data_IF_031107411024
#
_entry.id   IF_031107411024
#
_cell.length_a   1.000
_cell.length_b   1.000
_cell.length_c   1.000
_cell.angle_alpha   90.00
_cell.angle_beta   90.00
_cell.angle_gamma   90.00
#
_symmetry.space_group_name_H-M   'P 1'
#
loop_
_entity.id
_entity.type
_entity.pdbx_description
1 polymer ?
#
# COMPACT_ATOMS: atom_id res chain seq x y z
N UNK A 1 63.73 -33.30 36.69
CA UNK A 1 63.80 -32.67 35.26
C UNK A 1 61.92 -32.47 35.48
N UNK A 2 61.41 -31.29 35.82
CA UNK A 2 59.75 -31.06 35.93
C UNK A 2 59.24 -30.21 34.86
N UNK A 3 58.41 -30.99 34.39
CA UNK A 3 57.73 -29.96 33.28
C UNK A 3 56.60 -28.90 34.01
N UNK A 4 56.65 -27.67 33.71
CA UNK A 4 55.66 -26.85 34.31
C UNK A 4 54.49 -26.42 33.03
N UNK A 5 53.85 -26.63 33.51
CA UNK A 5 52.01 -26.19 32.67
C UNK A 5 52.25 -24.87 32.54
N UNK A 6 51.75 -24.53 30.75
CA UNK A 6 51.58 -23.73 30.64
C UNK A 6 50.10 -22.95 30.43
N UNK A 7 49.49 -22.55 31.33
CA UNK A 7 48.63 -22.14 31.69
C UNK A 7 48.02 -21.02 30.12
N UNK A 8 46.92 -21.12 29.31
CA UNK A 8 46.84 -20.33 28.29
C UNK A 8 45.55 -19.68 28.96
N UNK A 9 46.18 -18.21 29.51
CA UNK A 9 44.44 -17.44 29.42
C UNK A 9 43.58 -16.80 28.08
N UNK A 10 42.85 -17.37 28.07
CA UNK A 10 41.72 -17.07 27.25
C UNK A 10 40.85 -15.48 27.23
N UNK A 11 41.41 -14.68 27.10
CA UNK A 11 40.57 -14.16 27.35
C UNK A 11 39.40 -13.45 26.47
N UNK A 12 38.38 -13.44 27.10
CA UNK A 12 36.35 -13.52 26.11
C UNK A 12 36.71 -11.97 26.24
N UNK A 13 36.72 -11.63 25.23
CA UNK A 13 36.05 -10.57 24.65
C UNK A 13 34.67 -10.38 24.75
N UNK A 14 34.01 -9.72 25.63
CA UNK A 14 32.83 -9.68 25.50
C UNK A 14 32.29 -8.77 25.05
N UNK A 15 31.84 -8.67 23.63
CA UNK A 15 30.75 -7.46 22.96
C UNK A 15 29.75 -7.06 23.37
N UNK A 16 30.12 -6.27 24.26
CA UNK A 16 28.78 -5.90 24.64
C UNK A 16 27.96 -5.15 23.62
N UNK A 17 26.73 -5.70 23.06
CA UNK A 17 25.69 -5.20 22.15
C UNK A 17 25.16 -3.62 22.96
N UNK A 18 26.10 -2.60 22.88
CA UNK A 18 25.62 -1.46 23.27
C UNK A 18 23.87 -1.10 23.22
N UNK A 19 22.70 -2.19 23.02
CA UNK A 19 21.39 -1.46 22.74
C UNK A 19 21.00 -0.05 22.46
N UNK A 20 21.31 0.91 21.93
CA UNK A 20 20.91 2.20 21.40
C UNK A 20 19.60 2.51 21.91
N UNK A 21 19.80 2.86 23.30
CA UNK A 21 18.36 3.51 23.65
C UNK A 21 17.64 4.56 23.60
N UNK A 22 16.49 4.62 23.07
CA UNK A 22 15.48 5.29 22.45
C UNK A 22 15.57 6.76 22.95
N UNK A 23 16.19 7.47 21.88
CA UNK A 23 16.38 9.31 22.24
C UNK A 23 15.01 9.59 23.08
N UNK A 24 15.05 9.91 24.16
CA UNK A 24 13.98 11.24 25.37
C UNK A 24 14.31 12.54 25.13
N UNK A 25 13.49 13.06 25.45
CA UNK A 25 13.63 14.65 25.26
C UNK A 25 12.71 15.36 26.21
N UNK A 26 13.63 16.79 26.80
CA UNK A 26 12.86 17.06 28.07
C UNK A 26 11.40 18.12 27.79
N UNK A 27 10.95 18.12 26.49
CA UNK A 27 9.23 18.03 26.06
C UNK A 27 8.98 17.78 25.22
N UNK A 28 7.64 17.07 24.84
CA UNK A 28 7.20 16.63 23.92
C UNK A 28 6.94 17.65 22.63
N UNK A 29 7.32 18.81 22.45
CA UNK A 29 7.54 19.69 21.27
C UNK A 29 9.23 19.23 20.94
N UNK A 30 10.21 19.30 22.18
CA UNK A 30 11.22 18.92 21.10
C UNK A 30 11.31 17.72 20.20
N UNK A 31 10.53 16.46 21.10
CA UNK A 31 10.30 15.35 20.56
C UNK A 31 9.90 14.96 18.63
N UNK A 32 8.86 16.52 19.23
CA UNK A 32 8.46 16.46 17.56
C UNK A 32 9.40 17.22 16.60
N UNK A 33 10.24 18.28 17.10
CA UNK A 33 10.78 19.02 16.19
C UNK A 33 11.64 17.91 15.49
N UNK A 34 12.53 17.13 16.67
CA UNK A 34 13.66 16.01 16.17
C UNK A 34 12.69 15.30 15.24
N UNK A 35 11.79 14.61 15.26
CA UNK A 35 10.92 13.95 14.53
C UNK A 35 10.85 14.72 12.79
N UNK A 36 10.59 15.71 12.83
CA UNK A 36 10.00 16.62 11.80
C UNK A 36 11.72 16.83 11.14
N UNK A 37 12.54 17.59 11.73
CA UNK A 37 13.90 17.39 11.25
C UNK A 37 14.71 15.85 10.63
N UNK A 38 14.11 14.98 11.89
CA UNK A 38 15.06 13.44 10.39
C UNK A 38 13.94 12.94 9.80
N UNK A 39 12.94 13.76 9.31
CA UNK A 39 12.13 13.69 7.69
C UNK A 39 12.40 14.03 6.54
N UNK A 40 13.69 15.00 7.24
CA UNK A 40 14.16 15.98 5.77
C UNK A 40 13.37 16.51 4.64
N UNK A 41 14.33 17.29 3.86
CA UNK A 41 13.26 17.66 2.75
C UNK A 41 13.55 16.94 1.55
N UNK A 42 14.13 16.15 1.50
CA UNK A 42 14.45 15.17 0.15
C UNK A 42 14.42 13.65 0.48
N UNK A 43 14.92 13.73 1.87
CA UNK A 43 15.53 12.44 2.31
C UNK A 43 15.55 12.05 3.42
N UNK A 44 14.44 11.25 4.18
CA UNK A 44 14.78 11.06 5.38
C UNK A 44 15.94 10.12 6.52
N UNK A 45 16.63 10.71 7.37
CA UNK A 45 17.15 10.48 8.11
C UNK A 45 16.82 9.29 9.09
N UNK A 46 17.38 7.78 8.21
CA UNK A 46 17.34 6.71 8.77
C UNK A 46 17.37 6.17 10.35
N UNK A 47 18.81 6.78 10.26
CA UNK A 47 19.59 6.34 11.33
C UNK A 47 18.86 7.31 12.96
N UNK A 48 18.62 8.28 12.56
CA UNK A 48 17.72 9.19 13.17
C UNK A 48 16.84 8.76 13.60
N UNK A 49 15.86 8.54 12.39
CA UNK A 49 14.00 7.91 13.00
C UNK A 49 14.48 6.47 13.39
N UNK A 50 15.21 5.59 13.20
CA UNK A 50 15.36 4.80 14.51
C UNK A 50 15.91 5.25 15.88
N UNK A 51 16.77 6.33 16.37
CA UNK A 51 17.04 6.54 17.62
C UNK A 51 15.52 7.31 18.17
N UNK A 52 14.94 7.82 17.02
CA UNK A 52 13.69 8.17 17.52
C UNK A 52 12.39 7.28 17.98
N UNK A 53 12.25 6.32 16.94
CA UNK A 53 11.55 5.27 16.95
C UNK A 53 11.88 4.08 17.67
N UNK A 54 12.54 4.07 18.06
CA UNK A 54 13.04 2.76 18.26
C UNK A 54 13.78 1.51 17.20
N UNK A 55 14.37 0.74 17.98
CA UNK A 55 15.02 -0.44 16.41
C UNK A 55 14.06 -1.15 15.55
N UNK A 56 12.91 -1.31 16.70
CA UNK A 56 11.62 -2.01 15.95
C UNK A 56 10.32 -1.22 14.93
N UNK A 57 11.04 -0.01 14.82
CA UNK A 57 9.86 1.23 13.90
C UNK A 57 9.54 0.74 12.67
N UNK A 58 10.38 -0.32 11.69
CA UNK A 58 10.11 -0.94 11.12
C UNK A 58 9.76 -2.07 10.30
N UNK A 59 9.24 -2.48 11.78
CA UNK A 59 7.82 -3.70 11.89
C UNK A 59 6.91 -2.86 11.73
N UNK A 60 6.09 -1.54 12.29
CA UNK A 60 5.10 -1.02 12.34
C UNK A 60 4.78 -0.06 11.05
N UNK A 61 6.13 0.56 10.30
CA UNK A 61 6.44 1.18 9.25
C UNK A 61 7.25 0.80 8.35
N UNK A 62 6.57 -0.54 7.38
CA UNK A 62 7.26 -1.10 6.40
C UNK A 62 8.05 0.03 5.40
N UNK A 63 8.78 -0.18 4.50
CA UNK A 63 9.61 0.53 3.68
C UNK A 63 8.49 0.46 2.01
N UNK A 64 8.02 1.60 1.63
CA UNK A 64 6.84 1.68 0.42
C UNK A 64 5.88 2.00 1.31
N UNK A 65 5.52 1.70 2.88
CA UNK A 65 4.65 1.75 3.89
C UNK A 65 3.91 3.51 3.84
N UNK A 66 4.75 4.77 3.26
CA UNK A 66 4.88 5.93 3.67
C UNK A 66 5.70 5.83 1.94
N UNK A 67 4.66 7.30 1.41
CA UNK A 67 5.76 7.67 0.06
C UNK A 67 6.10 8.95 0.48
N UNK A 68 7.43 9.13 -0.32
CA UNK A 68 7.79 10.94 -0.22
C UNK A 68 6.92 11.91 -0.28
N UNK A 69 6.01 11.77 -0.92
CA UNK A 69 4.73 13.17 -1.44
C UNK A 69 3.83 13.15 0.36
N UNK A 70 3.50 11.73 0.64
CA UNK A 70 2.66 11.83 2.17
C UNK A 70 3.49 12.65 3.26
N UNK A 71 5.10 12.27 3.10
CA UNK A 71 6.17 12.78 4.04
C UNK A 71 5.78 15.06 3.45
N UNK A 72 5.67 15.50 2.71
CA UNK A 72 5.99 16.18 1.85
C UNK A 72 4.85 16.78 2.42
N UNK A 73 3.35 16.37 1.81
CA UNK A 73 2.42 16.87 2.38
C UNK A 73 2.01 17.01 4.36
N UNK A 74 2.57 16.39 5.07
CA UNK A 74 2.99 16.24 6.14
C UNK A 74 3.61 17.25 6.77
N UNK A 75 4.83 17.29 6.05
CA UNK A 75 5.60 18.89 6.70
C UNK A 75 5.11 19.90 5.93
N UNK A 76 4.37 20.67 5.03
CA UNK A 76 3.54 21.57 4.79
C UNK A 76 2.52 21.70 5.61
N UNK A 77 1.97 20.65 6.05
CA UNK A 77 0.60 21.13 7.83
C UNK A 77 1.39 21.63 8.60
N UNK A 78 2.38 20.79 8.80
CA UNK A 78 3.10 21.34 9.75
C UNK A 78 3.97 22.47 9.81
N UNK A 79 4.33 22.97 8.69
CA UNK A 79 4.70 24.25 8.56
C UNK A 79 3.78 25.51 8.76
N UNK A 80 2.46 25.08 8.22
CA UNK A 80 0.84 25.85 8.32
C UNK A 80 0.91 26.42 9.62
N UNK A 81 0.57 24.65 10.34
CA UNK A 81 0.58 24.91 11.89
C UNK A 81 0.25 24.02 12.40
N UNK A 82 0.72 23.25 13.56
CA UNK A 82 1.34 22.27 14.15
C UNK A 82 0.78 22.58 15.75
N UNK A 83 0.53 21.59 16.66
CA UNK A 83 0.56 21.34 18.16
C UNK A 83 0.61 20.02 18.55
N UNK A 84 1.10 20.19 20.18
CA UNK A 84 1.11 19.64 20.86
C UNK A 84 -0.12 19.19 21.72
N UNK A 85 -1.25 18.23 21.38
CA UNK A 85 -2.11 18.18 22.08
C UNK A 85 -2.03 17.08 23.19
N UNK A 86 -1.91 17.48 24.45
CA UNK A 86 -2.27 16.17 25.53
C UNK A 86 -3.36 15.58 26.00
N UNK A 87 -3.09 14.49 25.68
CA UNK A 87 -4.43 13.61 26.19
C UNK A 87 -4.41 13.28 27.40
N UNK A 88 -3.25 13.38 28.53
CA UNK A 88 -3.05 13.19 29.99
C UNK A 88 -1.91 13.64 30.13
N UNK A 89 -1.55 13.77 31.74
CA UNK A 89 0.16 14.25 32.03
C UNK A 89 0.79 13.51 31.44
N UNK A 90 0.93 12.46 30.76
CA UNK A 90 2.18 11.34 30.56
C UNK A 90 1.74 11.07 28.84
N UNK A 91 1.03 11.67 28.30
CA UNK A 91 0.83 11.08 26.96
C UNK A 91 0.13 12.82 26.27
N UNK A 92 0.27 12.49 24.78
CA UNK A 92 0.65 13.55 23.96
C UNK A 92 0.99 13.29 22.55
N UNK A 93 -0.10 14.13 21.32
CA UNK A 93 0.14 13.59 20.07
C UNK A 93 0.43 15.25 19.54
N UNK A 94 1.34 14.99 18.69
CA UNK A 94 1.34 15.98 17.49
C UNK A 94 0.51 15.98 16.36
N UNK A 95 -0.57 17.26 16.64
CA UNK A 95 -1.03 17.62 15.59
C UNK A 95 -1.31 18.60 14.42
N UNK A 96 -1.34 18.23 12.87
CA UNK A 96 -0.90 19.41 12.11
C UNK A 96 -1.74 19.58 10.67
N UNK A 97 -1.97 20.91 10.64
CA UNK A 97 -2.92 21.41 9.94
C UNK A 97 -3.97 21.94 10.32
N UNK A 98 -5.12 22.42 10.08
CA UNK A 98 -6.64 23.24 10.26
C UNK A 98 -7.32 22.56 10.52
N UNK A 99 -7.07 21.19 10.61
CA UNK A 99 -8.14 19.72 10.59
C UNK A 99 -7.71 19.18 11.35
N UNK A 100 -6.70 19.43 12.28
CA UNK A 100 -6.04 18.65 13.29
C UNK A 100 -5.66 17.47 13.21
N UNK A 101 -5.20 17.00 11.74
CA UNK A 101 -4.60 15.46 11.71
C UNK A 101 -3.66 15.27 12.39
N UNK A 102 -3.86 14.18 13.53
CA UNK A 102 -2.93 13.81 14.32
C UNK A 102 -1.58 12.23 13.86
N UNK A 103 -0.62 12.38 14.32
CA UNK A 103 0.27 11.76 13.93
C UNK A 103 0.26 10.70 15.06
N UNK A 104 -0.32 8.94 13.82
CA UNK A 104 -0.53 7.87 14.45
C UNK A 104 0.40 7.43 15.82
N UNK A 105 1.96 8.08 15.76
CA UNK A 105 2.62 7.44 16.69
C UNK A 105 3.01 8.82 18.12
N UNK A 106 2.02 8.45 19.42
CA UNK A 106 2.18 9.03 20.65
C UNK A 106 3.21 9.74 20.86
N UNK A 107 3.13 10.39 21.77
CA UNK A 107 4.39 10.93 22.81
C UNK A 107 4.28 10.49 24.16
N UNK A 108 4.93 9.99 24.86
CA UNK A 108 5.02 9.61 26.14
C UNK A 108 6.29 10.02 27.03
N UNK A 109 5.69 10.52 28.09
CA UNK A 109 6.51 11.00 29.48
C UNK A 109 7.40 9.49 30.23
N UNK A 110 8.41 8.96 30.04
CA UNK A 110 9.13 8.61 31.10
C UNK A 110 9.74 8.78 31.86
N UNK A 111 10.65 7.69 32.40
CA UNK A 111 11.53 8.60 33.66
C UNK A 111 12.72 9.57 33.00
N UNK A 112 13.19 9.48 31.54
CA UNK A 112 14.10 10.49 31.35
C UNK A 112 13.45 11.27 30.30
N UNK A 113 12.57 11.49 30.38
CA UNK A 113 11.53 12.68 29.38
C UNK A 113 10.62 12.13 28.53
N UNK A 114 10.47 12.97 27.40
CA UNK A 114 9.56 12.79 26.46
C UNK A 114 9.53 11.76 25.09
N UNK A 115 8.91 10.63 24.93
CA UNK A 115 9.85 9.80 23.09
C UNK A 115 8.59 9.26 22.69
N UNK A 116 8.57 8.71 21.97
CA UNK A 116 7.34 8.46 20.58
C UNK A 116 7.66 6.65 20.98
N UNK A 117 6.39 6.61 20.89
CA UNK A 117 5.73 5.15 21.51
C UNK A 117 4.97 4.62 20.24
N UNK A 118 6.03 3.53 19.10
CA UNK A 118 5.10 3.21 18.37
C UNK A 118 4.31 1.96 18.15
N UNK A 119 4.89 1.39 19.65
CA UNK A 119 3.80 0.22 19.94
C UNK A 119 2.68 0.38 19.87
N UNK A 120 2.72 1.94 20.96
CA UNK A 120 1.16 2.32 21.18
C UNK A 120 0.07 2.70 20.21
N UNK A 121 1.19 3.07 19.28
CA UNK A 121 0.37 3.97 17.46
C UNK A 121 0.46 2.71 16.89
N UNK A 122 0.44 1.34 17.46
CA UNK A 122 0.84 0.54 16.08
C UNK A 122 -0.21 0.06 15.39
N UNK A 123 -1.66 0.19 16.01
CA UNK A 123 -3.34 -0.62 15.92
C UNK A 123 -3.92 1.02 14.25
N UNK A 124 -3.42 2.09 14.87
CA UNK A 124 -3.92 3.37 14.19
C UNK A 124 -2.71 3.64 13.25
N UNK A 125 -1.62 3.00 13.44
CA UNK A 125 -1.19 3.06 11.97
C UNK A 125 -1.63 1.70 10.64
N UNK A 126 -1.73 0.52 11.36
CA UNK A 126 -2.18 -0.16 10.78
C UNK A 126 -3.47 0.24 10.35
N UNK A 127 -4.00 0.42 11.03
CA UNK A 127 -5.85 0.97 10.46
C UNK A 127 -5.96 1.99 9.74
N UNK A 128 -4.60 3.32 9.65
CA UNK A 128 -4.88 4.30 8.12
C UNK A 128 -3.93 3.26 7.28
N UNK A 129 -2.85 2.51 7.19
CA UNK A 129 -2.45 1.42 5.79
C UNK A 129 -3.57 0.79 5.36
N UNK A 130 -4.04 0.29 6.35
CA UNK A 130 -5.70 -0.67 5.27
C UNK A 130 -6.25 0.40 4.59
N UNK A 131 -6.70 1.47 5.12
CA UNK A 131 -8.20 2.46 4.68
C UNK A 131 -7.04 3.09 3.46
N UNK A 132 -5.81 3.59 3.45
CA UNK A 132 -5.08 3.91 2.33
C UNK A 132 -4.98 3.02 1.20
N UNK A 133 -4.90 1.79 1.43
CA UNK A 133 -4.65 0.91 0.73
C UNK A 133 -5.68 0.42 -0.15
N UNK A 134 -6.78 0.23 0.70
CA UNK A 134 -8.26 -0.13 0.14
C UNK A 134 -8.77 1.30 -0.94
N UNK A 135 -8.79 2.45 -0.24
CA UNK A 135 -9.10 3.43 -1.51
C UNK A 135 -8.03 3.36 -2.45
N UNK A 136 -6.61 3.05 -2.42
CA UNK A 136 -5.71 3.29 -3.89
C UNK A 136 -6.49 1.51 -4.54
N UNK A 137 -6.42 0.71 -4.13
CA UNK A 137 -7.07 -0.55 -4.27
C UNK A 137 -8.80 -0.43 -5.11
N UNK A 138 -9.05 0.65 -4.75
CA UNK A 138 -10.23 0.91 -5.64
C UNK A 138 -10.48 2.13 -6.13
N UNK A 139 -9.11 3.11 -6.55
CA UNK A 139 -8.95 4.00 -7.37
C UNK A 139 -8.15 2.99 -8.72
N UNK A 140 -7.34 2.16 -8.05
CA UNK A 140 -6.49 1.27 -9.44
C UNK A 140 -7.54 0.09 -10.41
N UNK A 141 -8.91 -0.15 -9.49
CA UNK A 141 -9.85 -0.77 -10.20
C UNK A 141 -10.59 0.39 -10.98
N UNK A 142 -10.84 1.42 -10.78
CA UNK A 142 -11.57 2.30 -11.73
C UNK A 142 -10.76 3.33 -12.95
N UNK A 143 -8.73 2.92 -12.54
CA UNK A 143 -7.88 3.29 -13.36
C UNK A 143 -7.83 1.72 -14.86
N UNK A 144 -8.22 0.77 -14.10
CA UNK A 144 -7.89 -0.22 -15.02
C UNK A 144 -9.49 -0.40 -15.76
N UNK A 145 -10.52 -0.12 -15.02
CA UNK A 145 -11.74 0.10 -16.11
C UNK A 145 -11.90 1.11 -17.09
N UNK A 146 -10.95 2.42 -17.03
CA UNK A 146 -10.96 2.89 -18.23
C UNK A 146 -9.79 2.85 -19.00
N UNK A 147 -8.80 2.41 -18.94
CA UNK A 147 -7.65 1.99 -19.32
C UNK A 147 -8.27 0.76 -20.36
N UNK A 148 -9.07 -0.25 -20.30
CA UNK A 148 -9.76 -1.15 -20.59
C UNK A 148 -10.45 -0.76 -21.51
N UNK A 149 -11.56 0.16 -21.21
CA UNK A 149 -12.31 1.30 -22.66
C UNK A 149 -10.99 1.81 -23.45
N UNK A 150 -10.07 2.35 -23.00
CA UNK A 150 -8.89 3.25 -24.46
C UNK A 150 -8.48 2.13 -24.57
N UNK A 151 -8.01 0.77 -24.46
CA UNK A 151 -7.38 -0.42 -25.18
C UNK A 151 -8.40 -1.03 -26.45
N UNK A 152 -9.89 -0.84 -26.03
CA UNK A 152 -10.78 -1.79 -26.79
C UNK A 152 -11.27 0.01 -27.66
N UNK A 153 -10.96 0.86 -28.20
CA UNK A 153 -11.30 2.03 -28.97
C UNK A 153 -9.86 1.49 -30.75
N UNK A 154 -9.52 0.99 -30.03
CA UNK A 154 -8.38 0.78 -31.66
C UNK A 154 -8.48 -0.70 -31.39
N UNK A 155 -7.70 -0.82 -32.71
CA UNK A 155 -6.98 -2.40 -32.92
C UNK A 155 -5.55 -2.29 -32.49
N UNK A 156 -5.10 -2.78 -31.16
CA UNK A 156 -3.73 -2.40 -30.87
C UNK A 156 -3.23 -3.56 -30.90
N UNK A 157 -3.50 -4.96 -31.46
CA UNK A 157 -2.70 -5.85 -31.60
C UNK A 157 -2.39 -6.25 -33.12
N UNK A 158 -3.70 -5.68 -33.97
CA UNK A 158 -3.17 -5.28 -35.47
C UNK A 158 -3.80 -6.59 -35.94
N UNK A 159 -4.95 -7.43 -35.44
CA UNK A 159 -5.81 -8.40 -35.51
C UNK A 159 -7.26 -8.35 -36.47
N UNK A 160 -7.38 -7.18 -36.69
CA UNK A 160 -8.73 -6.63 -37.02
C UNK A 160 -9.56 -6.83 -36.61
N UNK A 161 -9.78 -6.64 -35.38
CA UNK A 161 -10.93 -6.42 -34.27
C UNK A 161 -10.87 -5.51 -32.98
N UNK A 162 -11.79 -5.06 -32.76
CA UNK A 162 -11.83 -3.99 -30.96
C UNK A 162 -11.82 -5.52 -29.70
N UNK A 163 -11.19 -5.31 -29.13
CA UNK A 163 -11.29 -6.22 -27.82
C UNK A 163 -10.50 -5.53 -26.71
N UNK A 164 -11.21 -6.23 -25.92
CA UNK A 164 -10.49 -5.47 -24.05
C UNK A 164 -9.17 -6.35 -23.99
N UNK A 165 -8.01 -5.79 -23.37
CA UNK A 165 -7.03 -6.60 -22.85
C UNK A 165 -7.08 -7.73 -22.16
N UNK A 166 -6.77 -8.89 -22.02
CA UNK A 166 -6.72 -9.97 -21.37
C UNK A 166 -5.63 -9.85 -20.75
N UNK A 167 -4.62 -8.62 -19.96
CA UNK A 167 -3.25 -8.94 -19.23
C UNK A 167 -2.97 -7.38 -18.72
N UNK A 168 -2.48 -7.77 -18.05
CA UNK A 168 -1.76 -6.09 -17.24
C UNK A 168 -0.63 -5.54 -18.62
N UNK A 169 0.20 -6.72 -18.53
CA UNK A 169 1.40 -5.89 -19.06
C UNK A 169 1.57 -7.04 -20.55
N UNK A 170 1.95 -6.16 -21.82
CA UNK A 170 2.26 -6.74 -23.02
C UNK A 170 3.21 -7.65 -22.90
N UNK A 171 3.04 -8.48 -23.83
CA UNK A 171 4.18 -9.18 -24.37
C UNK A 171 5.62 -8.27 -24.87
N UNK A 172 6.53 -8.89 -24.22
CA UNK A 172 7.53 -7.58 -25.05
C UNK A 172 7.59 -7.54 -26.61
N UNK A 173 7.68 -6.27 -27.09
CA UNK A 173 6.94 -6.25 -28.58
C UNK A 173 6.10 -6.10 -29.06
N UNK A 174 4.82 -6.56 -28.34
CA UNK A 174 3.68 -6.45 -28.67
C UNK A 174 2.87 -5.48 -27.65
N UNK A 175 1.16 -5.13 -28.35
CA UNK A 175 0.74 -4.39 -27.44
C UNK A 175 -0.50 -5.06 -27.08
N UNK A 176 -0.35 -6.38 -26.73
CA UNK A 176 -1.62 -7.15 -26.34
C UNK A 176 -1.86 -7.26 -24.93
N UNK A 177 -1.63 -6.30 -24.17
CA UNK A 177 -1.76 -5.82 -22.65
C UNK A 177 -1.90 -4.37 -22.66
N UNK A 178 -2.52 -4.27 -21.15
CA UNK A 178 -3.09 -2.20 -20.85
C UNK A 178 -1.39 -1.78 -20.30
N UNK A 179 -0.31 -2.64 -20.27
CA UNK A 179 0.93 -1.32 -20.12
C UNK A 179 2.18 -2.19 -21.47
N UNK A 180 2.97 -1.27 -22.12
CA UNK A 180 3.97 -1.84 -22.05
C UNK A 180 4.85 -0.09 -21.99
N UNK A 181 5.97 -0.57 -22.28
CA UNK A 181 7.27 0.81 -21.87
C UNK A 181 6.99 0.89 -23.59
N UNK A 182 7.62 2.18 -23.33
CA UNK A 182 7.68 3.44 -24.26
C UNK A 182 8.12 2.80 -25.88
N UNK A 183 8.07 2.62 -26.85
CA UNK A 183 8.78 2.24 -28.17
C UNK A 183 8.16 3.60 -29.12
N UNK A 184 9.25 2.70 -30.33
CA UNK A 184 9.23 4.07 -31.93
C UNK A 184 7.57 4.13 -32.34
N UNK A 185 6.37 3.13 -31.19
CA UNK A 185 5.02 4.13 -31.96
C UNK A 185 4.61 4.58 -31.82
N UNK A 186 3.39 5.09 -32.53
CA UNK A 186 2.79 6.44 -32.10
C UNK A 186 1.74 6.23 -30.63
N UNK A 187 1.72 4.90 -30.64
CA UNK A 187 0.71 4.26 -29.35
C UNK A 187 0.65 4.58 -28.27
N UNK A 188 0.27 5.40 -27.77
CA UNK A 188 0.53 5.21 -26.11
C UNK A 188 -0.07 3.99 -24.89
N UNK A 189 0.61 3.51 -24.16
CA UNK A 189 0.12 2.68 -23.36
C UNK A 189 -1.17 3.22 -21.96
N UNK A 190 -2.58 2.47 -22.40
CA UNK A 190 -3.42 2.78 -21.41
C UNK A 190 -3.19 2.97 -19.99
N UNK A 191 -2.70 1.97 -19.42
CA UNK A 191 -2.47 2.76 -18.27
C UNK A 191 -1.25 3.35 -17.69
N UNK A 192 -0.25 3.62 -18.53
CA UNK A 192 0.84 5.26 -18.96
C UNK A 192 1.91 4.83 -17.69
N UNK A 193 2.92 5.83 -17.88
CA UNK A 193 4.23 5.61 -17.36
C UNK A 193 4.50 5.30 -15.80
N UNK A 194 3.06 5.81 -14.83
CA UNK A 194 3.06 5.46 -13.63
C UNK A 194 3.29 4.04 -13.20
N UNK A 195 2.49 3.03 -14.13
CA UNK A 195 2.39 1.24 -13.91
C UNK A 195 3.97 0.54 -14.59
N UNK A 196 4.70 1.23 -14.96
CA UNK A 196 5.98 0.86 -15.27
C UNK A 196 6.94 0.34 -14.16
N UNK A 197 6.15 1.12 -12.81
CA UNK A 197 7.15 0.58 -11.80
C UNK A 197 6.41 -0.66 -11.23
N UNK A 198 5.33 -0.81 -11.74
CA UNK A 198 4.52 -2.21 -11.00
C UNK A 198 5.29 -3.60 -11.88
N UNK A 199 5.83 -4.57 -10.58
CA UNK A 199 6.61 -5.92 -11.30
C UNK A 199 5.29 -6.65 -11.16
N UNK A 200 5.38 -7.48 -12.05
CA UNK A 200 4.22 -8.67 -12.46
C UNK A 200 3.89 -9.58 -11.11
N UNK A 201 3.12 -9.60 -10.76
CA UNK A 201 2.79 -10.78 -9.81
C UNK A 201 3.23 -10.56 -8.57
N UNK A 202 3.82 -9.05 -8.11
CA UNK A 202 3.85 -8.58 -7.04
C UNK A 202 2.70 -7.82 -6.30
N UNK A 203 2.17 -7.47 -5.50
CA UNK A 203 1.54 -6.55 -4.63
C UNK A 203 1.36 -5.20 -5.26
N UNK A 204 0.61 -4.53 -5.61
CA UNK A 204 0.11 -2.95 -6.13
C UNK A 204 -0.60 -2.32 -4.72
N UNK A 205 0.14 -1.69 -4.07
CA UNK A 205 -0.51 -0.55 -2.61
C UNK A 205 -0.59 -1.79 -1.89
N UNK A 206 -0.37 -2.91 -1.36
CA UNK A 206 -0.84 -4.19 -0.79
C UNK A 206 -1.56 -4.92 -1.16
N UNK A 207 -2.05 -4.73 -2.66
CA UNK A 207 -3.02 -5.49 -3.22
C UNK A 207 -2.87 -6.70 -4.53
N UNK A 208 -3.41 -7.68 -5.03
CA UNK A 208 -3.30 -8.34 -5.71
C UNK A 208 -4.48 -7.84 -6.25
N UNK A 209 -4.34 -8.45 -8.14
CA UNK A 209 -4.96 -8.08 -9.30
C UNK A 209 -5.19 -8.89 -10.20
N UNK A 210 -6.33 -9.59 -10.50
CA UNK A 210 -6.52 -10.56 -11.60
C UNK A 210 -7.90 -9.88 -12.39
N UNK A 211 -7.41 -10.40 -13.82
CA UNK A 211 -8.41 -10.37 -14.67
C UNK A 211 -9.46 -11.46 -14.99
N UNK A 212 -11.11 -10.80 -14.64
CA UNK A 212 -11.74 -11.76 -14.97
C UNK A 212 -12.29 -12.31 -16.40
N UNK A 213 -12.67 -13.21 -17.21
CA UNK A 213 -13.25 -13.93 -18.07
C UNK A 213 -14.47 -13.70 -18.39
N UNK A 214 -15.45 -13.65 -17.91
CA UNK A 214 -17.10 -13.78 -17.06
C UNK A 214 -17.29 -13.22 -16.65
N UNK A 215 -18.77 -13.09 -16.10
CA UNK A 215 -20.00 -12.64 -14.96
C UNK A 215 -20.49 -14.08 -15.04
N UNK A 216 -21.22 -14.26 -13.52
CA UNK A 216 -22.17 -14.85 -13.28
C UNK A 216 -23.69 -14.19 -13.18
N UNK A 217 -24.04 -15.52 -12.33
CA UNK A 217 -25.85 -15.35 -12.64
C UNK A 217 -26.34 -13.36 -11.99
N UNK A 218 -25.74 -13.41 -11.03
CA UNK A 218 -25.62 -12.55 -10.19
C UNK A 218 -25.25 -10.50 -10.52
N UNK A 219 -24.47 -10.73 -11.61
CA UNK A 219 -24.62 -9.97 -12.53
C UNK A 219 -25.37 -9.31 -13.49
N UNK A 220 -25.27 -7.77 -13.49
CA UNK A 220 -26.33 -7.44 -14.35
C UNK A 220 -26.49 -8.16 -16.08
N UNK A 221 -27.23 -8.91 -16.63
CA UNK A 221 -27.59 -8.96 -17.63
C UNK A 221 -27.41 -10.51 -17.59
N UNK A 222 -27.08 -11.06 -16.05
CA UNK A 222 -26.87 -12.58 -16.07
C UNK A 222 -25.73 -13.57 -16.74
N UNK A 223 -25.25 -14.60 -16.92
CA UNK A 223 -24.37 -15.43 -16.61
C UNK A 223 -23.75 -15.31 -18.34
N UNK A 224 -22.93 -14.72 -18.97
CA UNK A 224 -21.96 -15.15 -19.82
C UNK A 224 -20.62 -14.86 -19.79
N UNK A 225 -19.94 -15.57 -21.05
CA UNK A 225 -18.45 -15.34 -21.29
C UNK A 225 -18.08 -14.20 -21.97
N UNK A 226 -17.10 -13.20 -21.44
CA UNK A 226 -16.46 -12.33 -21.72
C UNK A 226 -15.56 -12.42 -23.32
N UNK A 227 -15.22 -13.78 -23.35
CA UNK A 227 -14.24 -14.26 -24.67
C UNK A 227 -15.59 -14.31 -25.63
N UNK A 228 -15.02 -14.33 -27.09
CA UNK A 228 -15.51 -14.60 -28.24
C UNK A 228 -14.58 -15.47 -28.92
N UNK A 229 -14.06 -16.99 -28.89
CA UNK A 229 -12.96 -17.65 -29.19
C UNK A 229 -11.99 -17.41 -27.63
N UNK A 230 -10.94 -16.83 -28.26
CA UNK A 230 -9.29 -16.01 -27.90
C UNK A 230 -9.62 -14.58 -27.46
N UNK A 231 -10.70 -14.12 -27.89
CA UNK A 231 -11.02 -12.70 -28.24
C UNK A 231 -11.89 -11.79 -27.02
N UNK A 232 -11.48 -10.69 -26.00
CA UNK A 232 -12.44 -10.48 -25.42
C UNK A 232 -12.92 -9.52 -25.09
N UNK A 233 -14.05 -9.39 -25.99
CA UNK A 233 -15.06 -8.51 -26.79
C UNK A 233 -16.34 -8.25 -26.40
N UNK A 234 -17.06 -9.08 -25.38
CA UNK A 234 -18.27 -8.85 -24.42
C UNK A 234 -17.88 -7.92 -23.59
N UNK A 235 -16.81 -7.74 -23.27
CA UNK A 235 -16.64 -7.15 -21.53
C UNK A 235 -15.54 -7.48 -20.76
N UNK A 236 -15.30 -7.04 -19.93
CA UNK A 236 -14.40 -7.10 -18.77
C UNK A 236 -14.48 -7.17 -17.17
N UNK A 237 -13.52 -7.79 -16.38
CA UNK A 237 -14.08 -7.72 -14.93
C UNK A 237 -12.29 -7.75 -14.20
N UNK A 238 -12.42 -7.16 -12.91
CA UNK A 238 -11.29 -7.39 -12.40
C UNK A 238 -11.81 -8.01 -11.02
N UNK A 239 -10.40 -8.51 -10.25
CA UNK A 239 -10.87 -9.11 -8.87
C UNK A 239 -9.89 -8.46 -8.33
N UNK A 240 -9.44 -7.18 -6.97
CA UNK A 240 -8.70 -7.04 -6.86
C UNK A 240 -8.66 -7.78 -5.16
N UNK A 241 -7.73 -8.09 -4.15
CA UNK A 241 -7.65 -8.81 -2.65
C UNK A 241 -6.34 -8.11 -2.16
N UNK A 242 -6.63 -8.11 -0.72
CA UNK A 242 -5.31 -7.92 0.43
C UNK A 242 -4.34 -9.31 -0.13
N UNK A 243 -2.80 -8.29 -0.16
CA UNK A 243 -2.08 -9.04 -0.10
C UNK A 243 -1.76 -10.25 1.31
N UNK A 244 -1.87 -9.38 1.76
CA UNK A 244 -2.12 -9.93 3.50
C UNK A 244 -2.90 -9.11 4.32
N UNK A 245 -3.93 -10.31 4.69
CA UNK A 245 -5.60 -10.20 5.67
C UNK A 245 -4.98 -9.05 6.78
N UNK A 246 -5.87 -8.20 7.53
CA UNK A 246 -5.61 -7.55 8.22
C UNK A 246 -4.79 -7.08 8.31
N UNK A 247 -3.59 -6.28 7.69
CA UNK A 247 -2.03 -5.67 7.65
C UNK A 247 -2.24 -5.34 6.14
N UNK A 248 -2.33 -5.27 4.97
CA UNK A 248 -2.52 -4.63 4.09
C UNK A 248 -3.78 -4.18 3.51
N UNK A 249 -4.67 -5.26 3.92
CA UNK A 249 -6.30 -4.72 3.56
C UNK A 249 -7.08 -5.48 4.27
N UNK A 250 -8.36 -5.64 4.33
CA UNK A 250 -9.82 -6.51 5.32
C UNK A 250 -10.24 -6.50 3.71
N UNK A 251 -10.88 -5.37 2.68
CA UNK A 251 -11.98 -6.14 1.70
C UNK A 251 -11.36 -5.95 0.44
N UNK A 252 -12.19 -7.11 -0.37
CA UNK A 252 -11.74 -7.42 -1.38
C UNK A 252 -12.74 -6.48 -2.73
N UNK A 253 -11.66 -6.27 -3.77
CA UNK A 253 -12.96 -5.92 -4.85
C UNK A 253 -13.28 -5.89 -6.12
N UNK A 254 -14.23 -5.66 -6.85
CA UNK A 254 -14.67 -6.03 -7.81
C UNK A 254 -15.29 -5.20 -9.07
N UNK A 255 -14.86 -5.16 -10.22
CA UNK A 255 -15.23 -4.10 -11.20
C UNK A 255 -15.49 -5.06 -12.55
N UNK A 256 -16.57 -4.71 -12.96
CA UNK A 256 -16.95 -4.95 -14.43
C UNK A 256 -16.65 -3.95 -15.51
N UNK A 257 -17.11 -4.19 -16.61
CA UNK A 257 -17.44 -3.17 -17.61
C UNK A 257 -18.15 -2.07 -17.79
N UNK A 258 -18.99 -2.38 -16.35
CA UNK A 258 -20.60 -1.37 -16.24
C UNK A 258 -19.68 -0.08 -15.46
N UNK A 259 -18.60 -0.16 -14.92
CA UNK A 259 -17.39 0.84 -13.99
C UNK A 259 -18.17 1.05 -12.47
N UNK A 260 -19.13 -0.46 -11.89
CA UNK A 260 -19.12 -0.24 -10.83
C UNK A 260 -18.43 -0.97 -9.49
N UNK A 261 -17.66 -0.31 -8.81
CA UNK A 261 -17.09 -1.19 -8.04
C UNK A 261 -17.79 -1.65 -6.47
N UNK A 262 -17.57 -3.04 -6.38
CA UNK A 262 -18.16 -3.86 -5.43
C UNK A 262 -16.91 -4.05 -4.45
N UNK A 263 -17.62 -4.36 -2.87
CA UNK A 263 -16.41 -4.35 -1.84
C UNK A 263 -16.77 -5.45 -0.85
N UNK A 264 -16.19 -6.44 -0.90
CA UNK A 264 -16.66 -7.63 0.14
C UNK A 264 -15.23 -8.23 1.30
N UNK A 265 -15.90 -8.19 2.53
CA UNK A 265 -15.22 -9.18 3.44
C UNK A 265 -14.75 -10.89 2.61
N UNK A 266 -13.55 -10.95 2.37
CA UNK A 266 -13.63 -12.63 1.93
C UNK A 266 -13.05 -13.22 3.31
N UNK A 267 -12.49 -12.34 4.31
CA UNK A 267 -11.65 -13.23 5.47
C UNK A 267 -10.17 -13.37 5.38
N UNK A 268 -9.62 -14.29 6.51
CA UNK A 268 -8.47 -14.25 6.19
C UNK A 268 -8.21 -15.47 5.62
N UNK A 269 -8.80 -16.51 4.72
CA UNK A 269 -8.39 -17.36 3.66
C UNK A 269 -9.16 -16.73 2.25
N UNK A 270 -9.39 -15.49 2.34
CA UNK A 270 -9.96 -14.92 1.25
C UNK A 270 -8.81 -15.16 -0.46
N UNK A 271 -7.68 -14.62 0.38
CA UNK A 271 -6.76 -15.01 -0.97
C UNK A 271 -7.39 -16.78 -2.19
N UNK A 272 -7.55 -17.19 -1.28
CA UNK A 272 -8.10 -18.60 -2.19
C UNK A 272 -8.96 -18.71 -2.72
N UNK A 273 -10.20 -17.90 -1.97
CA UNK A 273 -11.30 -17.88 -2.68
C UNK A 273 -11.04 -16.98 -4.10
N UNK A 274 -10.90 -15.76 -3.93
CA UNK A 274 -10.21 -14.89 -4.88
C UNK A 274 -9.86 -15.02 -6.13
N UNK A 275 -7.75 -16.31 -5.98
CA UNK A 275 -7.73 -17.16 -7.00
C UNK A 275 -8.49 -17.88 -7.48
N UNK A 276 -9.43 -18.23 -6.72
CA UNK A 276 -10.38 -19.46 -7.29
C UNK A 276 -11.31 -18.64 -8.62
N UNK A 277 -11.62 -17.68 -8.00
CA UNK A 277 -13.21 -16.74 -8.95
C UNK A 277 -12.15 -16.50 -10.02
N UNK A 278 -13.03 -17.01 -11.27
CA UNK A 278 -13.05 -16.77 -12.91
C UNK A 278 -14.01 -15.70 -13.37
N UNK A 279 -15.14 -14.95 -12.36
CA UNK A 279 -16.56 -14.64 -12.70
C UNK A 279 -16.45 -13.42 -12.25
N UNK A 280 -17.08 -12.28 -12.55
CA UNK A 280 -17.50 -11.14 -11.73
C UNK A 280 -19.20 -11.83 -11.88
N UNK A 281 -19.37 -11.84 -10.18
CA UNK A 281 -20.31 -12.62 -9.61
C UNK A 281 -20.47 -11.73 -8.46
N UNK A 282 -20.86 -10.22 -8.37
CA UNK A 282 -21.48 -10.05 -7.17
C UNK A 282 -23.13 -10.16 -6.87
N UNK A 283 -23.24 -11.27 -6.03
CA UNK A 283 -24.54 -11.81 -4.93
C UNK A 283 -24.39 -10.59 -4.00
N UNK A 284 -25.74 -10.83 -3.12
CA UNK A 284 -26.24 -9.98 -2.11
C UNK A 284 -25.07 -9.47 -1.25
N UNK A 285 -24.14 -10.56 -0.87
CA UNK A 285 -22.94 -9.99 -0.10
C UNK A 285 -21.89 -9.64 -0.65
N UNK A 286 -21.86 -9.06 -1.33
CA UNK A 286 -21.08 -7.48 -2.02
C UNK A 286 -21.99 -6.76 -2.05
N UNK A 287 -21.42 -5.93 -1.16
CA UNK A 287 -21.88 -4.35 -1.50
C UNK A 287 -21.16 -3.43 -2.60
N UNK A 288 -21.86 -2.16 -2.95
CA UNK A 288 -21.21 -1.22 -3.65
C UNK A 288 -20.59 -0.22 -3.16
N UNK A 289 -19.52 0.08 -3.69
CA UNK A 289 -18.85 1.07 -3.35
C UNK A 289 -19.47 2.62 -3.73
N UNK A 290 -19.84 3.03 -2.64
CA UNK A 290 -20.56 4.39 -2.64
C UNK A 290 -19.20 5.38 -3.34
N UNK A 291 -20.24 7.14 -3.75
CA UNK A 291 -19.24 8.16 -3.83
C UNK A 291 -18.52 8.81 -3.10
N UNK A 292 -18.90 8.73 -1.72
CA UNK A 292 -17.98 8.79 -0.47
C UNK A 292 -17.39 8.28 -0.27
N UNK A 293 -17.20 7.18 -0.85
CA UNK A 293 -16.08 5.90 -0.20
C UNK A 293 -14.88 5.46 -1.38
N UNK A 294 -15.44 6.41 -2.65
CA UNK A 294 -14.66 6.88 -3.90
C UNK A 294 -13.43 7.86 -3.67
N UNK A 295 -12.13 7.58 -4.21
CA UNK A 295 -11.22 8.92 -3.42
C UNK A 295 -11.45 10.22 -4.56
#
# INVERSE_FOLDING_TARGET
MGLLPRILMISSLAWSCVATAQQAFPTPEKAAQAFVEALGTEHADQARLTQLLGEEWRSFIPRGGVQRSDVDAFLKLYREQHAIEKTSERKAVLSVGSDHWTLPIPLVKAEKGWRFDIKAGSAEIRTRRIGSNELAAVQSALTYHDAQMDYASEDRDGDGALEYAQKFFSTPGKHDGLYWADDDSSQISPLGPMFGNAIADEDWHGYHFRILDGQGPSAPGGAYSYLIGDKMSRGFALIAWPAKYDDTGVMSFMISHEGQVFEKDLGPEGYKLALSMKRFDPDDSWHEVTADQKP
#
